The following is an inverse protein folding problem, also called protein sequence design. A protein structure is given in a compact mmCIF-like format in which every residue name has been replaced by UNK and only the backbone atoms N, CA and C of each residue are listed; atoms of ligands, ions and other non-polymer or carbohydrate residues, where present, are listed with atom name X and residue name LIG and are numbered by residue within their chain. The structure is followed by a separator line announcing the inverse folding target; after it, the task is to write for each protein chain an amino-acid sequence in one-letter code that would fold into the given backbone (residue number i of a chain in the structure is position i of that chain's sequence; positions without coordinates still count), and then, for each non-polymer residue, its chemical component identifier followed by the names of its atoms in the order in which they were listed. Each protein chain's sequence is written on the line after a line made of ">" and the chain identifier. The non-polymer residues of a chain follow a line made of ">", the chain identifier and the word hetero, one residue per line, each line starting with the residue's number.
data_IF_952890152936
#
_entry.id   IF_952890152936
#
_cell.length_a   1.000
_cell.length_b   1.000
_cell.length_c   1.000
_cell.angle_alpha   90.00
_cell.angle_beta   90.00
_cell.angle_gamma   90.00
#
_symmetry.space_group_name_H-M   'P 1'
#
loop_
_entity.id
_entity.type
_entity.pdbx_description
1 polymer ?
#
# COMPACT_ATOMS: atom_id res chain seq x y z
N UNK A 1 7.48 41.14 45.57
CA UNK A 1 6.58 40.82 44.62
C UNK A 1 6.33 39.92 43.23
N UNK A 2 5.38 39.10 43.62
CA UNK A 2 4.87 38.46 42.66
C UNK A 2 5.31 37.33 42.24
N UNK A 3 4.97 35.92 42.72
CA UNK A 3 5.29 34.54 42.31
C UNK A 3 4.05 34.17 41.48
N UNK A 4 3.64 33.88 39.95
CA UNK A 4 2.71 33.02 39.50
C UNK A 4 3.16 31.61 38.85
N UNK A 5 2.21 30.88 39.83
CA UNK A 5 2.72 29.64 39.27
C UNK A 5 1.22 29.15 39.23
N UNK A 6 0.53 29.02 38.17
CA UNK A 6 -0.79 28.42 37.64
C UNK A 6 -1.14 26.76 38.03
N UNK A 7 -1.91 26.38 38.97
CA UNK A 7 -2.39 25.45 39.52
C UNK A 7 -3.61 25.04 38.60
N UNK A 8 -3.87 24.27 38.08
CA UNK A 8 -4.80 23.73 37.46
C UNK A 8 -5.97 22.42 37.79
N UNK A 9 -6.69 23.21 38.11
CA UNK A 9 -7.62 22.11 39.20
C UNK A 9 -8.43 21.46 37.83
N UNK A 10 -8.40 20.03 38.28
CA UNK A 10 -9.31 19.27 37.57
C UNK A 10 -10.99 19.06 37.98
N UNK A 11 -12.43 19.95 36.95
CA UNK A 11 -13.31 19.68 37.45
C UNK A 11 -14.00 18.55 36.69
N UNK A 12 -14.53 17.60 37.69
CA UNK A 12 -15.59 16.35 37.33
C UNK A 12 -16.41 16.74 36.99
N UNK A 13 -17.38 16.52 35.75
CA UNK A 13 -18.69 16.91 35.61
C UNK A 13 -19.45 15.74 35.93
N UNK A 14 -19.87 15.46 36.82
CA UNK A 14 -21.16 14.23 36.70
C UNK A 14 -22.55 14.27 36.09
N UNK A 15 -22.53 13.96 34.64
CA UNK A 15 -24.03 13.83 33.94
C UNK A 15 -24.88 12.40 34.67
N UNK A 16 -25.24 12.81 35.70
CA UNK A 16 -26.48 12.15 35.65
C UNK A 16 -28.06 12.37 35.15
N UNK A 17 -28.34 11.45 34.47
CA UNK A 17 -30.01 12.09 33.50
C UNK A 17 -30.37 10.32 33.03
N UNK A 18 -31.34 9.82 33.50
CA UNK A 18 -32.01 8.73 33.54
C UNK A 18 -33.40 9.40 32.84
N UNK A 19 -33.56 8.99 31.94
CA UNK A 19 -35.36 9.33 31.41
C UNK A 19 -36.05 7.82 31.54
N UNK A 20 -36.76 7.82 32.76
CA UNK A 20 -37.17 6.74 32.88
C UNK A 20 -38.88 7.28 32.43
N UNK A 21 -39.03 6.35 30.93
CA UNK A 21 -40.25 6.27 30.52
C UNK A 21 -41.39 5.81 31.72
N UNK A 22 -42.46 7.31 32.18
CA UNK A 22 -43.28 7.08 32.93
C UNK A 22 -44.24 5.67 32.12
N UNK A 23 -44.83 4.75 33.02
CA UNK A 23 -45.99 3.53 32.63
C UNK A 23 -46.77 3.53 33.67
N UNK A 24 -47.63 4.40 33.07
CA UNK A 24 -49.04 4.61 33.40
C UNK A 24 -50.06 3.22 33.49
N UNK A 25 -50.32 2.29 34.36
CA UNK A 25 -51.21 1.09 33.97
C UNK A 25 -52.35 1.52 33.83
N UNK A 26 -53.10 1.70 32.63
CA UNK A 26 -54.97 2.21 32.13
C UNK A 26 -55.09 0.60 31.92
N UNK A 27 -55.81 0.49 33.16
CA UNK A 27 -56.96 -0.70 33.41
C UNK A 27 -58.01 -0.72 32.20
N UNK A 28 -58.26 -1.95 30.92
CA UNK A 28 -59.39 -1.95 30.70
C UNK A 28 -60.16 -3.68 30.06
N UNK A 29 -60.79 -3.38 30.90
CA UNK A 29 -61.86 -4.57 30.91
C UNK A 29 -62.47 -5.16 29.70
N UNK A 30 -62.27 -6.10 29.61
CA UNK A 30 -63.63 -6.93 28.40
C UNK A 30 -64.28 -6.07 27.13
N UNK A 31 -64.64 -6.21 26.07
CA UNK A 31 -65.90 -6.29 25.46
C UNK A 31 -65.66 -6.66 23.79
N UNK A 32 -66.17 -7.87 23.17
CA UNK A 32 -65.90 -8.08 21.94
C UNK A 32 -66.32 -7.07 20.64
N UNK A 33 -65.88 -7.20 19.74
CA UNK A 33 -66.37 -6.65 18.01
C UNK A 33 -64.96 -6.70 17.74
N UNK A 34 -65.53 -7.47 16.38
CA UNK A 34 -64.98 -7.85 15.47
C UNK A 34 -63.99 -6.80 14.62
N UNK A 35 -62.59 -7.80 14.24
CA UNK A 35 -61.33 -6.95 13.77
C UNK A 35 -61.04 -7.63 12.11
N UNK A 36 -61.60 -6.70 11.34
CA UNK A 36 -60.71 -6.62 9.95
C UNK A 36 -59.41 -5.93 10.07
N UNK A 37 -58.43 -6.78 9.02
CA UNK A 37 -57.18 -6.71 8.75
C UNK A 37 -57.25 -4.92 8.51
N UNK A 38 -56.74 -3.86 9.09
CA UNK A 38 -56.22 -2.97 8.68
C UNK A 38 -54.60 -3.03 8.17
N UNK A 39 -53.64 -2.34 7.03
CA UNK A 39 -52.94 -2.87 6.36
C UNK A 39 -52.05 -1.95 7.73
N UNK A 40 -50.66 -1.94 8.05
CA UNK A 40 -49.99 -1.43 9.18
C UNK A 40 -48.72 -1.13 7.67
N UNK A 41 -48.83 0.18 7.62
CA UNK A 41 -47.83 0.74 6.80
C UNK A 41 -46.28 0.95 7.68
N UNK A 42 -46.05 -0.27 7.29
CA UNK A 42 -44.76 0.11 8.18
C UNK A 42 -43.75 1.39 7.73
N UNK A 43 -43.86 2.62 8.49
CA UNK A 43 -42.71 3.69 7.92
C UNK A 43 -41.36 2.96 7.94
N UNK A 44 -41.09 2.11 6.99
CA UNK A 44 -39.52 1.25 7.12
C UNK A 44 -38.55 2.50 7.05
N UNK A 45 -38.18 3.13 8.64
CA UNK A 45 -36.93 3.97 9.19
C UNK A 45 -35.82 3.92 8.12
N UNK A 46 -35.72 4.78 6.98
CA UNK A 46 -34.66 4.56 5.88
C UNK A 46 -33.30 5.08 6.06
N UNK A 47 -33.10 4.45 7.62
CA UNK A 47 -31.82 4.98 8.07
C UNK A 47 -30.65 3.77 7.89
N UNK A 48 -30.51 2.82 7.48
CA UNK A 48 -30.27 1.49 7.21
C UNK A 48 -29.87 1.07 5.94
N UNK A 49 -29.95 1.77 4.54
CA UNK A 49 -29.21 1.77 3.70
C UNK A 49 -28.64 3.04 2.55
N UNK A 50 -27.43 3.47 3.38
CA UNK A 50 -26.97 4.47 2.37
C UNK A 50 -25.31 4.10 1.49
N UNK A 51 -25.14 2.88 1.90
CA UNK A 51 -23.98 2.32 1.11
C UNK A 51 -24.10 1.64 -0.59
N UNK A 52 -24.54 3.04 -1.42
CA UNK A 52 -24.27 3.03 -2.66
C UNK A 52 -22.77 2.65 -3.21
N UNK A 53 -22.75 1.51 -4.52
CA UNK A 53 -21.96 1.41 -4.76
C UNK A 53 -21.19 2.15 -5.79
N UNK A 54 -21.88 3.13 -6.07
CA UNK A 54 -21.66 4.66 -6.55
C UNK A 54 -21.22 5.29 -5.64
N UNK A 55 -21.36 5.79 -4.52
CA UNK A 55 -20.64 6.60 -3.15
C UNK A 55 -19.35 5.63 -2.68
N UNK A 56 -19.62 4.70 -2.84
CA UNK A 56 -17.95 4.12 -2.34
C UNK A 56 -16.74 4.48 -4.10
N UNK A 57 -17.29 3.93 -5.46
CA UNK A 57 -16.91 4.38 -6.28
C UNK A 57 -16.34 5.66 -6.52
N UNK A 58 -17.30 6.75 -6.33
CA UNK A 58 -17.14 8.59 -6.46
C UNK A 58 -15.98 8.70 -5.43
N UNK A 59 -15.85 8.29 -4.19
CA UNK A 59 -15.12 8.03 -3.24
C UNK A 59 -14.08 7.75 -3.51
N UNK A 60 -13.43 6.54 -3.68
CA UNK A 60 -12.10 5.85 -4.40
C UNK A 60 -11.86 7.03 -5.44
N UNK A 61 -12.73 7.35 -6.16
CA UNK A 61 -12.02 8.34 -7.60
C UNK A 61 -11.44 9.43 -6.96
N UNK A 62 -12.22 10.06 -5.83
CA UNK A 62 -11.35 11.44 -5.29
C UNK A 62 -10.14 11.14 -4.63
N UNK A 63 -9.93 10.17 -3.90
CA UNK A 63 -8.84 9.52 -3.49
C UNK A 63 -7.80 9.97 -4.37
N UNK A 64 -8.05 8.69 -5.44
CA UNK A 64 -7.05 8.39 -6.68
C UNK A 64 -6.43 9.89 -7.46
N UNK A 65 -8.22 11.21 -7.55
CA UNK A 65 -7.56 12.08 -8.33
C UNK A 65 -6.73 13.16 -7.26
N UNK A 66 -7.00 13.13 -5.59
CA UNK A 66 -6.19 13.44 -5.00
C UNK A 66 -4.71 12.88 -4.82
N UNK A 67 -4.21 11.39 -4.98
CA UNK A 67 -3.20 11.04 -4.89
C UNK A 67 -2.40 11.55 -5.50
N UNK A 68 -2.88 11.62 -7.57
CA UNK A 68 -2.48 11.61 -8.52
C UNK A 68 -1.78 13.08 -8.72
N UNK A 69 -3.05 14.29 -8.14
CA UNK A 69 -2.30 15.73 -8.11
C UNK A 69 -1.41 15.73 -7.08
N UNK A 70 -1.16 15.60 -6.32
CA UNK A 70 0.26 14.87 -4.92
C UNK A 70 1.18 14.42 -5.58
N UNK A 71 1.10 13.49 -6.63
CA UNK A 71 1.95 12.95 -7.54
C UNK A 71 2.39 13.90 -8.42
N UNK A 72 1.69 14.52 -9.23
CA UNK A 72 2.05 14.95 -10.20
C UNK A 72 2.69 16.56 -9.80
N UNK A 73 2.75 16.94 -8.71
CA UNK A 73 2.91 18.24 -8.17
C UNK A 73 4.64 17.88 -7.74
N UNK A 74 4.61 16.61 -6.91
CA UNK A 74 6.06 16.08 -6.58
C UNK A 74 7.10 16.05 -7.76
N UNK A 75 6.51 15.27 -8.53
CA UNK A 75 7.01 15.05 -10.05
C UNK A 75 7.50 16.19 -10.79
N UNK A 76 6.80 17.31 -10.64
CA UNK A 76 7.66 18.64 -11.26
C UNK A 76 8.13 19.20 -10.42
N UNK A 77 8.05 19.50 -8.88
CA UNK A 77 9.47 19.89 -8.38
C UNK A 77 10.81 19.31 -8.56
N UNK A 78 10.32 17.85 -8.56
CA UNK A 78 11.61 16.58 -8.85
C UNK A 78 12.42 17.22 -10.18
N UNK A 79 11.54 16.96 -11.20
CA UNK A 79 11.72 17.56 -12.77
C UNK A 79 12.86 19.24 -12.59
N UNK A 80 12.17 20.18 -12.20
CA UNK A 80 12.74 21.25 -11.74
C UNK A 80 13.82 21.05 -11.00
N UNK A 81 13.91 20.47 -9.91
CA UNK A 81 15.78 20.08 -9.59
C UNK A 81 16.27 19.40 -10.44
N UNK A 82 15.85 18.10 -11.07
CA UNK A 82 16.43 17.55 -12.00
C UNK A 82 17.30 18.11 -13.19
N UNK A 83 16.45 19.27 -13.96
CA UNK A 83 17.02 20.10 -14.63
C UNK A 83 18.22 21.53 -14.12
N UNK A 84 18.29 21.82 -13.04
CA UNK A 84 19.07 22.22 -12.33
C UNK A 84 20.03 21.78 -12.21
N UNK A 85 20.09 20.01 -11.68
CA UNK A 85 21.65 19.48 -11.68
C UNK A 85 21.69 19.19 -13.01
N UNK A 86 21.06 18.94 -14.30
CA UNK A 86 21.69 18.40 -15.54
C UNK A 86 22.37 20.16 -16.11
N UNK A 87 21.82 21.37 -15.73
CA UNK A 87 22.50 22.67 -16.30
C UNK A 87 23.59 22.82 -15.26
N UNK A 88 24.24 22.57 -14.11
CA UNK A 88 25.18 22.08 -13.31
C UNK A 88 26.16 21.85 -14.19
N UNK A 89 25.81 20.41 -14.41
CA UNK A 89 26.76 19.36 -14.94
C UNK A 89 27.22 19.51 -16.01
N UNK A 90 26.35 20.07 -17.25
CA UNK A 90 26.74 20.53 -18.44
C UNK A 90 27.17 21.83 -18.46
N UNK A 91 27.37 22.69 -17.37
CA UNK A 91 28.07 23.85 -17.59
C UNK A 91 29.86 23.14 -16.97
N UNK A 92 29.63 22.25 -16.09
CA UNK A 92 30.92 21.80 -15.82
C UNK A 92 31.52 20.90 -16.69
N UNK A 93 31.06 20.44 -17.42
CA UNK A 93 31.60 19.50 -18.63
C UNK A 93 32.41 20.05 -19.89
N UNK A 94 31.52 21.31 -20.11
CA UNK A 94 31.94 22.51 -20.97
C UNK A 94 33.01 23.58 -20.45
N UNK A 95 33.33 23.91 -19.58
CA UNK A 95 33.91 25.01 -18.76
C UNK A 95 35.02 24.59 -17.77
N UNK A 96 34.65 22.85 -17.12
CA UNK A 96 35.75 22.22 -16.77
C UNK A 96 34.95 22.77 -14.52
N UNK A 97 35.09 21.43 -14.07
CA UNK A 97 34.17 21.87 -12.65
C UNK A 97 35.01 22.99 -11.50
N UNK A 98 36.11 23.42 -11.89
CA UNK A 98 36.48 24.39 -11.27
C UNK A 98 36.19 26.25 -11.30
N UNK A 99 35.92 25.95 -12.72
CA UNK A 99 35.10 27.73 -13.23
C UNK A 99 33.65 27.28 -12.49
N UNK A 100 33.01 26.64 -12.56
CA UNK A 100 31.59 26.51 -11.74
C UNK A 100 31.78 26.61 -10.54
N UNK A 101 31.48 27.94 -9.76
CA UNK A 101 31.81 28.05 -8.08
C UNK A 101 30.35 27.79 -7.52
N UNK A 102 30.48 26.43 -6.78
CA UNK A 102 29.39 26.49 -5.55
C UNK A 102 28.76 25.01 -6.24
N UNK A 103 29.04 24.53 -7.85
CA UNK A 103 28.77 23.07 -8.07
C UNK A 103 28.41 22.29 -7.14
N UNK A 104 29.01 21.89 -6.29
CA UNK A 104 28.91 20.74 -5.46
C UNK A 104 28.02 20.82 -4.34
N UNK A 105 27.94 21.50 -3.99
CA UNK A 105 26.78 22.06 -2.87
C UNK A 105 25.77 22.61 -3.34
N UNK A 106 25.33 22.59 -4.58
CA UNK A 106 24.02 22.78 -5.54
C UNK A 106 23.41 21.52 -5.83
N UNK A 107 24.50 20.40 -6.28
CA UNK A 107 23.86 19.07 -6.66
C UNK A 107 23.65 18.44 -5.58
N UNK A 108 24.55 18.63 -4.06
CA UNK A 108 24.20 18.11 -2.74
C UNK A 108 22.65 18.71 -2.36
N UNK A 109 22.14 20.07 -2.15
CA UNK A 109 21.07 20.59 -2.27
C UNK A 109 20.21 20.02 -2.94
N UNK A 110 20.22 19.83 -4.48
CA UNK A 110 19.08 19.41 -4.62
C UNK A 110 18.55 17.88 -4.89
N UNK A 111 19.67 17.07 -4.69
CA UNK A 111 19.71 15.92 -4.32
C UNK A 111 18.90 15.48 -3.22
N UNK A 112 19.14 16.41 -1.72
CA UNK A 112 18.51 16.64 -0.89
C UNK A 112 16.88 16.76 -0.57
N UNK A 113 16.75 18.06 -1.66
CA UNK A 113 15.37 18.58 -2.19
C UNK A 113 14.02 17.51 -3.04
N UNK A 114 15.01 17.07 -3.84
CA UNK A 114 14.52 16.18 -4.57
C UNK A 114 14.18 14.71 -3.61
N UNK A 115 15.33 13.81 -2.82
CA UNK A 115 14.88 13.10 -1.49
C UNK A 115 13.75 13.40 -0.76
N UNK A 116 13.82 14.58 0.05
CA UNK A 116 12.68 15.13 0.89
C UNK A 116 11.29 14.76 0.12
N UNK A 117 11.64 15.53 -0.71
CA UNK A 117 9.77 15.71 -2.10
C UNK A 117 9.09 13.94 -2.35
N UNK A 118 10.09 13.19 -2.75
CA UNK A 118 9.48 11.59 -2.77
C UNK A 118 9.60 10.98 -1.64
N UNK A 119 9.71 11.33 -0.24
CA UNK A 119 9.81 11.19 0.83
C UNK A 119 7.96 12.08 1.19
N UNK A 120 8.35 13.23 1.37
CA UNK A 120 6.77 13.42 1.53
C UNK A 120 5.82 13.38 0.62
N UNK A 121 6.18 12.91 -0.92
CA UNK A 121 4.75 12.36 -2.10
C UNK A 121 4.36 11.24 -1.22
N UNK A 122 3.13 11.61 -0.05
CA UNK A 122 1.96 10.13 0.35
C UNK A 122 0.74 11.10 0.08
N UNK A 123 -0.08 9.92 0.24
CA UNK A 123 -1.54 10.19 0.70
C UNK A 123 -1.99 9.38 1.52
N UNK A 124 -2.64 9.72 2.63
CA UNK A 124 -3.06 8.53 3.71
C UNK A 124 -2.57 7.58 4.04
N UNK A 125 -1.07 8.19 4.47
CA UNK A 125 0.24 7.24 4.56
C UNK A 125 0.89 6.28 3.64
N UNK A 126 0.31 6.25 2.49
CA UNK A 126 0.93 5.36 1.06
C UNK A 126 1.52 6.47 0.24
N UNK A 127 2.83 6.09 0.13
CA UNK A 127 3.37 6.75 -1.28
C UNK A 127 3.01 7.00 -2.59
N UNK A 128 2.88 7.72 -2.93
CA UNK A 128 2.14 7.88 -4.51
C UNK A 128 3.26 7.92 -5.39
N UNK A 129 4.54 8.10 -5.00
CA UNK A 129 5.53 7.97 -5.98
C UNK A 129 6.58 7.26 -5.43
N UNK A 130 7.16 5.99 -6.25
CA UNK A 130 8.24 5.16 -5.68
C UNK A 130 9.77 5.90 -6.08
N UNK A 131 10.86 4.77 -5.93
CA UNK A 131 12.44 5.41 -5.93
C UNK A 131 12.55 5.59 -7.47
N UNK A 132 12.35 5.18 -8.42
CA UNK A 132 12.11 5.11 -9.60
C UNK A 132 11.49 6.13 -10.51
N UNK A 133 10.58 7.21 -9.50
CA UNK A 133 9.86 8.14 -9.64
C UNK A 133 8.62 7.85 -10.88
N UNK A 134 8.43 6.70 -10.59
CA UNK A 134 6.90 5.88 -11.33
C UNK A 134 5.55 6.28 -10.26
N UNK A 135 4.09 6.57 -10.48
CA UNK A 135 3.11 6.49 -10.17
C UNK A 135 2.27 5.12 -9.38
N UNK A 136 2.58 5.60 -7.97
CA UNK A 136 1.73 4.28 -7.52
C UNK A 136 0.53 4.56 -6.44
N UNK A 137 -0.98 4.42 -7.17
CA UNK A 137 -1.91 4.59 -6.50
C UNK A 137 -2.77 3.85 -5.80
N UNK A 138 -1.88 1.95 -6.39
CA UNK A 138 -2.83 1.14 -5.60
C UNK A 138 -2.31 -0.25 -5.04
N UNK A 139 -0.98 0.20 -4.63
CA UNK A 139 0.03 -0.87 -4.53
C UNK A 139 0.40 -1.08 -2.58
N UNK A 140 0.24 -1.95 -2.75
CA UNK A 140 0.94 -1.95 -1.11
C UNK A 140 2.49 -1.14 -1.05
N UNK A 141 3.40 -0.47 -0.33
CA UNK A 141 4.26 0.64 -0.53
C UNK A 141 5.45 -1.03 -0.28
N UNK A 142 5.86 -2.04 -1.03
CA UNK A 142 6.92 -2.82 -1.01
C UNK A 142 8.50 -1.93 -2.03
N UNK A 143 8.98 -2.22 -1.52
CA UNK A 143 10.75 -1.96 -1.67
C UNK A 143 11.61 -3.19 -1.80
N UNK A 144 12.30 -3.36 -2.81
CA UNK A 144 12.97 -4.63 -3.11
C UNK A 144 14.43 -4.09 -2.90
N UNK A 145 15.46 -4.56 -2.61
CA UNK A 145 16.72 -4.20 -2.49
C UNK A 145 17.67 -5.57 -2.49
N UNK A 146 18.94 -5.38 -2.58
CA UNK A 146 20.20 -6.35 -2.63
C UNK A 146 21.05 -6.21 -1.34
N UNK A 147 21.94 -6.98 -0.88
CA UNK A 147 22.99 -7.21 0.11
C UNK A 147 24.37 -7.07 -0.97
N UNK A 148 25.19 -6.27 -1.01
CA UNK A 148 26.40 -6.29 -1.75
C UNK A 148 27.06 -7.30 -1.65
N UNK A 149 27.70 -8.47 -2.70
CA UNK A 149 28.17 -9.31 -2.58
C UNK A 149 27.60 -10.60 -1.92
N UNK A 150 26.07 -10.71 -1.87
CA UNK A 150 25.87 -11.80 -0.90
C UNK A 150 24.54 -12.22 -2.68
N UNK A 151 25.34 -13.33 -3.25
CA UNK A 151 24.93 -13.62 -4.54
C UNK A 151 24.94 -15.62 -4.08
N UNK A 152 24.11 -16.07 -4.79
CA UNK A 152 24.53 -17.77 -4.41
C UNK A 152 25.32 -18.37 -5.68
N UNK A 153 25.79 -17.56 -6.28
CA UNK A 153 26.94 -18.36 -8.06
C UNK A 153 28.37 -17.86 -7.00
N UNK A 154 28.61 -16.96 -6.49
CA UNK A 154 30.13 -16.24 -6.08
C UNK A 154 30.87 -17.18 -5.01
N UNK A 155 31.17 -17.91 -5.67
CA UNK A 155 32.25 -18.87 -4.71
C UNK A 155 31.33 -20.22 -4.42
N UNK A 156 30.71 -20.99 -5.21
CA UNK A 156 29.61 -21.71 -5.36
C UNK A 156 29.90 -23.09 -4.73
N UNK A 157 31.25 -23.13 -5.08
CA UNK A 157 32.04 -25.08 -4.54
C UNK A 157 32.42 -24.93 -3.04
N UNK A 158 32.35 -23.45 -2.08
CA UNK A 158 33.02 -23.46 -1.04
C UNK A 158 31.83 -23.72 -0.19
N UNK A 159 31.55 -24.17 1.03
CA UNK A 159 30.65 -24.25 2.09
C UNK A 159 31.17 -23.23 2.71
N UNK A 160 29.68 -21.85 3.17
CA UNK A 160 29.79 -21.38 4.02
C UNK A 160 28.76 -20.57 5.04
N UNK A 161 28.53 -20.47 6.36
CA UNK A 161 27.54 -19.47 6.88
C UNK A 161 27.89 -17.90 7.05
N UNK A 162 26.69 -17.37 6.60
CA UNK A 162 26.97 -15.86 6.86
C UNK A 162 25.32 -15.85 7.67
N UNK A 163 26.06 -15.05 8.53
CA UNK A 163 24.94 -13.93 9.51
C UNK A 163 24.57 -12.87 8.73
N UNK A 164 22.91 -12.51 8.78
CA UNK A 164 22.63 -11.08 9.12
C UNK A 164 22.30 -10.91 10.21
N UNK A 165 22.64 -9.68 10.36
CA UNK A 165 21.90 -9.18 11.42
C UNK A 165 21.39 -7.90 11.17
N UNK A 166 19.96 -7.42 11.01
CA UNK A 166 19.05 -6.64 11.24
C UNK A 166 19.06 -5.51 12.44
N UNK A 167 19.23 -4.31 12.34
CA UNK A 167 19.30 -3.21 13.15
C UNK A 167 17.90 -3.48 14.07
N UNK A 168 16.73 -4.24 13.66
CA UNK A 168 15.94 -4.35 15.04
C UNK A 168 16.12 -5.59 15.83
N UNK A 169 17.16 -5.86 15.81
CA UNK A 169 17.49 -6.80 16.95
C UNK A 169 17.31 -8.72 16.21
N UNK A 170 16.77 -8.72 14.76
CA UNK A 170 16.74 -10.61 14.73
C UNK A 170 17.50 -10.59 13.86
N UNK A 171 18.74 -11.96 14.06
CA UNK A 171 19.44 -12.63 13.18
C UNK A 171 19.36 -13.31 12.40
N UNK A 172 20.04 -13.09 10.89
CA UNK A 172 19.05 -14.60 10.40
C UNK A 172 20.57 -14.83 9.46
N UNK A 173 20.76 -16.42 9.69
CA UNK A 173 21.81 -17.27 9.35
C UNK A 173 21.39 -17.82 7.85
N UNK A 174 22.37 -17.52 6.66
CA UNK A 174 22.15 -18.49 5.56
C UNK A 174 23.58 -19.53 5.36
N UNK A 175 22.88 -20.66 4.96
CA UNK A 175 23.74 -21.96 4.83
C UNK A 175 24.04 -21.94 3.48
N UNK A 176 25.40 -21.72 2.95
CA UNK A 176 25.63 -21.95 1.50
C UNK A 176 26.70 -23.66 2.10
N UNK A 177 26.34 -24.52 1.27
CA UNK A 177 26.68 -25.97 1.20
C UNK A 177 27.68 -25.62 0.45
N UNK A 178 28.16 -25.13 -0.48
CA UNK A 178 29.30 -25.23 -1.70
C UNK A 178 28.53 -26.40 -2.67
N UNK A 179 27.70 -26.61 -2.65
CA UNK A 179 26.99 -27.95 -3.70
C UNK A 179 26.01 -27.56 -4.03
N UNK A 180 25.00 -26.91 -3.34
CA UNK A 180 23.61 -26.71 -3.23
C UNK A 180 23.07 -25.94 -4.32
N UNK A 181 22.15 -26.25 -4.53
CA UNK A 181 20.70 -25.34 -5.70
C UNK A 181 20.75 -24.07 -5.04
N UNK A 182 21.12 -23.03 -5.69
CA UNK A 182 20.93 -21.46 -4.93
C UNK A 182 19.66 -21.52 -4.90
N UNK A 183 18.64 -22.01 -5.37
CA UNK A 183 17.16 -21.95 -5.04
C UNK A 183 17.02 -22.24 -3.81
N UNK A 184 17.31 -23.66 -3.55
CA UNK A 184 17.24 -24.18 -2.32
C UNK A 184 17.42 -23.26 -1.31
N UNK A 185 18.64 -22.83 -0.90
CA UNK A 185 19.61 -21.74 0.10
C UNK A 185 18.60 -20.45 -0.13
N UNK A 186 18.24 -19.78 -1.14
CA UNK A 186 17.13 -18.79 -1.10
C UNK A 186 15.77 -19.01 -0.45
N UNK A 187 15.36 -20.46 -0.81
CA UNK A 187 13.58 -20.91 -0.25
C UNK A 187 14.05 -20.88 1.61
N UNK A 188 15.09 -21.11 1.57
CA UNK A 188 15.21 -21.20 3.25
C UNK A 188 15.34 -19.98 3.97
N UNK A 189 15.90 -18.79 3.22
CA UNK A 189 16.42 -17.58 3.34
C UNK A 189 15.16 -17.41 3.64
N UNK A 190 14.59 -17.21 2.75
CA UNK A 190 12.57 -16.68 2.53
C UNK A 190 12.14 -17.27 3.56
N UNK A 191 11.89 -18.28 3.84
CA UNK A 191 11.29 -18.88 5.08
C UNK A 191 11.78 -18.08 6.70
N UNK A 192 13.43 -17.76 6.61
CA UNK A 192 14.14 -17.03 8.01
C UNK A 192 13.77 -15.40 8.23
N UNK A 193 13.31 -14.82 6.66
CA UNK A 193 13.09 -13.43 6.93
C UNK A 193 11.57 -12.95 6.91
N UNK A 194 10.89 -14.12 6.76
CA UNK A 194 8.96 -13.86 6.68
C UNK A 194 8.98 -13.22 8.14
N UNK A 195 9.57 -13.63 9.48
CA UNK A 195 9.37 -12.93 10.43
C UNK A 195 9.93 -11.60 10.70
N UNK A 196 10.82 -11.18 9.63
CA UNK A 196 10.72 -9.47 9.86
C UNK A 196 9.85 -8.60 9.08
N UNK A 197 8.83 -9.18 8.49
CA UNK A 197 8.25 -8.88 7.43
C UNK A 197 8.76 -8.88 5.93
N UNK A 198 9.66 -9.39 5.58
CA UNK A 198 10.50 -9.32 4.45
C UNK A 198 10.32 -10.98 3.64
N UNK A 199 10.56 -10.63 2.39
CA UNK A 199 10.51 -11.79 1.34
C UNK A 199 12.15 -12.00 1.22
N UNK A 200 12.53 -13.26 0.49
CA UNK A 200 13.63 -13.28 -0.21
C UNK A 200 13.64 -14.32 -1.55
N UNK A 201 13.95 -13.71 -2.53
CA UNK A 201 13.82 -14.54 -4.02
C UNK A 201 15.28 -14.57 -4.30
N UNK A 202 15.19 -15.26 -5.49
CA UNK A 202 16.19 -15.83 -5.94
C UNK A 202 16.45 -14.18 -7.84
N UNK A 203 17.33 -13.33 -7.56
CA UNK A 203 17.67 -12.75 -8.78
C UNK A 203 18.33 -13.36 -10.49
N UNK A 204 17.87 -13.01 -11.42
CA UNK A 204 18.48 -13.72 -13.02
C UNK A 204 19.78 -13.53 -12.64
N UNK A 205 20.38 -12.49 -12.44
CA UNK A 205 22.05 -12.55 -12.24
C UNK A 205 22.76 -13.62 -10.72
N UNK A 206 22.27 -14.31 -9.82
CA UNK A 206 21.89 -14.98 -9.19
C UNK A 206 22.21 -14.26 -7.56
N UNK A 207 21.70 -12.71 -7.68
CA UNK A 207 21.57 -12.04 -6.39
C UNK A 207 20.59 -12.57 -5.56
N UNK A 208 20.60 -12.37 -4.15
CA UNK A 208 19.52 -12.92 -3.44
C UNK A 208 18.50 -11.39 -3.27
N UNK A 209 17.52 -11.38 -3.86
CA UNK A 209 16.46 -10.06 -4.00
C UNK A 209 15.32 -10.44 -2.31
N UNK A 210 15.62 -9.27 -1.31
CA UNK A 210 14.90 -9.16 -0.74
C UNK A 210 13.60 -7.85 -1.04
N UNK A 211 12.23 -8.34 -0.75
CA UNK A 211 11.30 -7.52 -0.43
C UNK A 211 10.98 -7.13 0.57
N UNK A 212 10.37 -6.02 1.00
CA UNK A 212 9.43 -5.57 2.75
C UNK A 212 9.09 -4.20 2.21
N UNK A 213 7.95 -4.26 3.27
CA UNK A 213 7.74 -2.98 3.18
C UNK A 213 8.79 -1.57 3.21
N UNK A 214 8.00 -0.49 3.29
CA UNK A 214 8.54 0.61 3.12
C UNK A 214 9.06 1.18 4.38
N UNK A 215 7.99 0.69 5.33
CA UNK A 215 8.14 0.82 7.21
C UNK A 215 9.21 0.24 7.33
N UNK A 216 9.28 -1.18 6.81
CA UNK A 216 10.44 -1.71 7.45
C UNK A 216 11.87 -1.53 6.83
N UNK A 217 11.67 -1.48 5.20
CA UNK A 217 12.93 -0.88 4.76
C UNK A 217 13.48 0.24 5.57
N UNK A 218 12.63 1.22 6.12
CA UNK A 218 13.40 2.51 6.52
C UNK A 218 13.66 1.97 8.06
N UNK A 219 13.12 1.32 8.72
CA UNK A 219 13.22 0.71 10.12
C UNK A 219 14.57 0.20 9.99
N UNK A 220 15.21 -0.71 8.99
CA UNK A 220 16.55 -1.11 8.81
C UNK A 220 17.66 0.12 8.76
N UNK A 221 17.61 1.60 8.67
CA UNK A 221 18.02 2.32 7.63
C UNK A 221 18.63 1.86 7.25
N UNK A 222 18.61 1.51 6.23
CA UNK A 222 19.24 0.64 5.20
C UNK A 222 20.75 0.33 5.14
N UNK A 223 21.03 -0.38 6.61
CA UNK A 223 21.79 -1.10 6.95
C UNK A 223 21.96 -2.77 7.24
N UNK A 224 22.56 -3.06 7.09
CA UNK A 224 22.80 -5.10 7.90
C UNK A 224 24.38 -4.83 7.99
N UNK A 225 24.23 -5.48 9.29
CA UNK A 225 25.80 -5.98 9.68
C UNK A 225 25.80 -7.59 9.13
N UNK A 226 26.76 -8.43 8.94
CA UNK A 226 27.45 -9.10 7.85
C UNK A 226 28.62 -10.00 8.37
N UNK A 227 28.50 -10.75 8.83
CA UNK A 227 29.50 -11.76 9.34
C UNK A 227 29.96 -12.94 8.52
N UNK A 228 30.60 -13.48 7.93
CA UNK A 228 31.05 -14.57 7.33
C UNK A 228 31.93 -15.02 7.83
N UNK A 229 32.27 -16.36 7.07
CA UNK A 229 33.47 -17.02 7.27
C UNK A 229 35.15 -16.83 6.33
N UNK A 230 35.42 -15.89 5.70
CA UNK A 230 36.03 -15.42 4.95
C UNK A 230 36.14 -15.67 3.75
N UNK A 231 34.96 -16.39 2.99
CA UNK A 231 34.96 -16.34 1.49
C UNK A 231 33.96 -15.01 1.08
N UNK A 232 32.80 -15.42 1.69
CA UNK A 232 31.99 -13.67 0.78
C UNK A 232 31.98 -12.76 1.81
N UNK A 233 32.15 -13.57 2.55
CA UNK A 233 32.28 -11.83 3.84
C UNK A 233 33.58 -12.09 4.42
N UNK A 234 34.14 -11.41 5.24
CA UNK A 234 36.03 -11.29 6.32
C UNK A 234 34.66 -12.08 7.64
N UNK A 235 36.02 -12.98 7.77
CA UNK A 235 35.16 -13.90 9.22
C UNK A 235 35.85 -12.90 10.48
N UNK A 236 35.45 -13.27 11.34
CA UNK A 236 35.33 -12.49 12.95
C UNK A 236 34.19 -11.14 13.48
N UNK A 237 34.79 -10.14 13.28
CA UNK A 237 33.71 -8.68 13.52
C UNK A 237 32.33 -8.45 12.41
N UNK A 238 31.14 -8.41 13.04
CA UNK A 238 30.38 -7.98 11.58
C UNK A 238 30.88 -6.74 10.94
N UNK A 239 30.77 -6.52 9.91
CA UNK A 239 30.82 -5.45 8.71
C UNK A 239 29.34 -4.80 8.78
N UNK A 240 29.28 -3.65 8.82
CA UNK A 240 28.11 -2.95 8.07
C UNK A 240 28.21 -2.75 6.66
N UNK A 241 26.78 -3.14 6.21
CA UNK A 241 27.05 -3.01 4.72
C UNK A 241 25.42 -2.07 4.63
N UNK A 242 25.79 -0.94 3.35
CA UNK A 242 24.58 -0.74 3.22
C UNK A 242 23.54 -1.22 1.87
N UNK A 243 22.36 -1.75 2.50
CA UNK A 243 21.62 -2.02 1.32
C UNK A 243 21.39 -1.40 0.22
N UNK A 244 21.22 -2.01 -1.02
CA UNK A 244 21.57 -1.41 -2.71
C UNK A 244 19.56 -1.77 -2.71
N UNK A 245 19.31 -0.58 -3.10
CA UNK A 245 18.05 -0.65 -3.43
C UNK A 245 17.83 -1.29 -5.16
N UNK A 246 17.18 -1.88 -5.35
CA UNK A 246 16.92 -2.80 -6.72
C UNK A 246 15.49 -2.45 -6.86
N UNK A 247 14.92 -1.95 -8.26
CA UNK A 247 16.26 -1.13 -9.11
C UNK A 247 16.64 -0.16 -8.31
N UNK A 248 17.63 0.22 -8.77
CA UNK A 248 18.78 1.98 -8.43
C UNK A 248 17.61 3.03 -9.01
N UNK A 249 17.01 3.78 -7.43
CA UNK A 249 16.63 4.82 -8.11
C UNK A 249 16.85 6.21 -8.05
N UNK A 250 16.03 7.18 -8.10
CA UNK A 250 16.44 8.86 -7.66
C UNK A 250 17.66 8.82 -5.67
N UNK A 251 16.85 8.19 -5.14
CA UNK A 251 17.65 8.07 -4.17
C UNK A 251 18.97 7.93 -4.22
N UNK A 252 19.74 7.22 -5.06
CA UNK A 252 21.36 6.52 -4.73
C UNK A 252 21.63 7.05 -6.09
N UNK A 253 21.32 8.14 -6.78
CA UNK A 253 21.77 9.13 -7.48
C UNK A 253 23.24 9.56 -7.19
N UNK A 254 24.28 9.70 -7.93
CA UNK A 254 25.51 10.17 -7.31
C UNK A 254 25.96 10.98 -8.44
N UNK A 255 27.45 11.67 -8.13
CA UNK A 255 27.74 12.76 -9.24
C UNK A 255 29.22 12.25 -9.09
N UNK A 256 30.18 12.06 -10.19
CA UNK A 256 31.38 12.15 -10.36
C UNK A 256 31.70 13.05 -11.40
N UNK A 257 32.62 14.29 -9.95
CA UNK A 257 32.96 15.61 -10.86
C UNK A 257 34.57 15.18 -11.44
N UNK A 258 35.16 13.66 -10.67
CA UNK A 258 36.49 13.60 -10.79
C UNK A 258 37.41 13.66 -12.33
N UNK A 259 36.00 13.24 -13.74
CA UNK A 259 36.56 13.08 -14.82
C UNK A 259 35.31 13.73 -15.63
N UNK A 260 35.83 13.77 -16.83
CA UNK A 260 34.96 14.54 -17.71
C UNK A 260 33.68 12.98 -18.00
N UNK A 261 34.58 12.26 -18.18
CA UNK A 261 33.54 11.06 -18.89
C UNK A 261 32.70 10.43 -17.09
N UNK A 262 33.28 10.77 -16.32
CA UNK A 262 32.15 10.55 -15.06
C UNK A 262 30.98 11.49 -14.76
N UNK A 263 31.85 13.17 -15.33
CA UNK A 263 30.31 14.00 -15.42
C UNK A 263 29.41 13.62 -16.71
N UNK A 264 30.02 13.31 -17.74
CA UNK A 264 28.97 12.52 -18.97
C UNK A 264 27.74 11.47 -18.08
N UNK A 265 28.36 11.03 -17.54
CA UNK A 265 27.98 9.26 -16.94
C UNK A 265 26.63 9.88 -15.80
N UNK A 266 26.90 10.85 -14.88
CA UNK A 266 25.96 11.65 -14.41
C UNK A 266 24.98 12.31 -15.02
N UNK A 267 25.52 12.90 -16.22
CA UNK A 267 24.05 13.61 -16.94
C UNK A 267 23.18 12.62 -17.69
N UNK A 268 24.01 11.50 -17.74
CA UNK A 268 23.23 10.33 -18.47
C UNK A 268 22.30 9.64 -17.55
N UNK A 269 22.58 9.29 -16.34
CA UNK A 269 21.51 9.05 -15.25
C UNK A 269 20.52 10.20 -14.92
N UNK A 270 20.89 11.44 -15.01
CA UNK A 270 20.24 12.10 -14.72
C UNK A 270 18.95 13.04 -15.61
N UNK A 271 19.21 12.34 -17.29
CA UNK A 271 18.35 12.33 -18.31
C UNK A 271 17.56 11.32 -18.39
N UNK A 272 17.90 9.63 -18.17
CA UNK A 272 17.35 8.25 -17.31
C UNK A 272 15.89 8.97 -16.51
N UNK A 273 16.32 9.43 -15.09
CA UNK A 273 15.23 10.23 -14.79
C UNK A 273 14.51 11.19 -14.92
N UNK A 274 14.80 11.99 -15.88
CA UNK A 274 13.70 12.98 -16.47
C UNK A 274 13.01 12.39 -17.51
N UNK A 275 13.36 11.57 -18.09
CA UNK A 275 12.71 10.70 -19.09
C UNK A 275 11.64 9.91 -18.02
N UNK A 276 12.16 9.23 -16.61
CA UNK A 276 10.97 8.89 -15.97
C UNK A 276 9.86 9.90 -15.36
N UNK A 277 10.44 10.73 -15.14
CA UNK A 277 9.55 12.08 -14.84
C UNK A 277 8.39 12.58 -15.98
N UNK A 278 8.97 12.58 -16.74
CA UNK A 278 8.14 13.08 -18.17
C UNK A 278 6.98 11.90 -18.42
N UNK A 279 7.39 10.71 -18.41
CA UNK A 279 6.44 9.39 -18.62
C UNK A 279 5.78 9.33 -17.61
N UNK A 280 6.02 9.60 -16.40
CA UNK A 280 5.06 9.42 -14.97
C UNK A 280 4.40 10.30 -15.36
N UNK A 281 4.48 11.88 -15.29
CA UNK A 281 3.48 13.50 -15.64
C UNK A 281 2.74 12.64 -16.50
N UNK A 282 2.88 12.55 -17.62
CA UNK A 282 2.00 11.86 -18.94
C UNK A 282 1.01 11.00 -18.42
N UNK A 283 1.74 9.80 -17.94
CA UNK A 283 0.69 8.82 -17.07
C UNK A 283 -0.51 9.56 -16.27
N UNK A 284 0.19 10.14 -15.55
CA UNK A 284 -0.81 11.17 -14.08
C UNK A 284 -2.04 11.82 -15.28
N UNK A 285 -1.81 12.53 -16.67
CA UNK A 285 -2.39 13.07 -16.84
C UNK A 285 -3.48 12.29 -18.16
N UNK A 286 -3.14 11.36 -18.35
CA UNK A 286 -3.69 10.15 -18.95
C UNK A 286 -4.68 9.60 -17.86
N UNK A 287 -4.43 8.97 -16.80
CA UNK A 287 -5.19 8.29 -15.41
C UNK A 287 -6.30 9.79 -14.96
N UNK A 288 -5.71 11.07 -14.76
CA UNK A 288 -6.70 12.23 -14.50
C UNK A 288 -7.66 12.33 -15.35
N UNK A 289 -7.41 11.98 -16.62
CA UNK A 289 -8.55 12.33 -18.37
C UNK A 289 -9.46 11.10 -17.89
N UNK A 290 -9.10 9.93 -18.03
CA UNK A 290 -9.99 8.78 -17.58
C UNK A 290 -10.69 8.77 -16.39
N UNK A 291 -10.16 9.09 -15.07
CA UNK A 291 -11.03 9.29 -13.90
C UNK A 291 -12.22 10.49 -14.72
N UNK A 292 -12.01 11.94 -15.03
CA UNK A 292 -13.11 12.59 -15.41
C UNK A 292 -14.21 11.78 -15.98
N UNK A 293 -13.68 11.13 -17.09
CA UNK A 293 -14.35 10.07 -18.09
C UNK A 293 -15.08 9.24 -17.34
N UNK A 294 -14.73 8.53 -16.26
CA UNK A 294 -15.29 7.73 -15.20
C UNK A 294 -16.22 8.32 -13.94
N UNK A 295 -15.93 9.31 -13.69
CA UNK A 295 -16.47 10.26 -12.92
C UNK A 295 -17.90 10.63 -13.46
N UNK A 296 -17.77 11.13 -14.80
CA UNK A 296 -19.11 11.31 -15.29
C UNK A 296 -19.83 10.80 -16.00
N UNK A 297 -19.18 9.36 -16.11
CA UNK A 297 -20.26 8.25 -16.45
C UNK A 297 -20.73 7.68 -15.05
N UNK A 298 -19.99 7.79 -13.94
CA UNK A 298 -20.99 7.57 -12.83
C UNK A 298 -21.77 8.59 -12.19
N UNK A 299 -21.55 9.70 -12.92
CA UNK A 299 -22.60 10.49 -12.59
C UNK A 299 -23.80 10.44 -13.35
N UNK A 300 -23.97 9.97 -14.51
CA UNK A 300 -24.91 9.76 -15.28
C UNK A 300 -25.55 8.54 -15.20
N UNK A 301 -24.84 7.77 -14.77
CA UNK A 301 -25.81 6.81 -14.56
C UNK A 301 -26.04 6.78 -13.05
N UNK A 302 -25.48 7.56 -12.13
CA UNK A 302 -26.55 7.54 -11.07
C UNK A 302 -27.81 8.23 -10.91
N UNK A 303 -27.91 9.36 -12.27
CA UNK A 303 -29.24 9.74 -12.48
C UNK A 303 -29.83 9.22 -13.08
N UNK A 304 -29.63 8.18 -13.72
CA UNK A 304 -30.47 7.33 -14.60
C UNK A 304 -30.99 5.81 -13.95
N UNK A 305 -30.53 5.83 -12.64
CA UNK A 305 -31.26 4.45 -11.71
C UNK A 305 -32.55 5.34 -11.51
N UNK A 306 -33.28 4.68 -12.69
CA UNK A 306 -34.63 5.07 -12.15
C UNK A 306 -35.36 4.37 -11.42
N UNK A 307 -35.91 4.94 -10.40
CA UNK A 307 -36.84 3.55 -9.42
C UNK A 307 -37.76 2.28 -9.89
N UNK A 308 -38.02 3.07 -10.99
CA UNK A 308 -38.87 1.61 -12.40
C UNK A 308 -37.85 0.66 -12.11
N UNK A 309 -36.63 1.03 -12.60
CA UNK A 309 -35.56 -0.06 -13.09
C UNK A 309 -35.41 -0.74 -11.35
N UNK A 310 -34.99 -0.11 -10.32
CA UNK A 310 -34.99 -0.93 -9.31
C UNK A 310 -36.13 -1.73 -8.78
N UNK A 311 -37.14 -1.25 -8.96
CA UNK A 311 -38.43 -1.89 -8.78
C UNK A 311 -38.90 -3.03 -9.46
N UNK A 312 -38.47 -3.01 -10.59
CA UNK A 312 -38.16 -4.18 -11.65
C UNK A 312 -37.36 -5.49 -11.13
N UNK A 313 -36.07 -5.32 -11.03
CA UNK A 313 -35.18 -5.80 -10.11
C UNK A 313 -35.69 -6.45 -8.66
N UNK A 314 -36.01 -5.54 -8.05
CA UNK A 314 -36.62 -5.75 -6.78
C UNK A 314 -37.96 -6.94 -7.03
N UNK A 315 -38.15 -6.79 -7.31
CA UNK A 315 -39.59 -7.79 -7.96
C UNK A 315 -39.66 -9.07 -8.52
N UNK A 316 -38.20 -9.21 -9.59
CA UNK A 316 -37.95 -10.42 -10.22
C UNK A 316 -37.17 -10.98 -8.85
N UNK A 317 -36.65 -10.51 -7.87
CA UNK A 317 -35.92 -10.98 -7.18
C UNK A 317 -36.58 -11.70 -5.83
N UNK A 318 -38.13 -10.76 -5.53
CA UNK A 318 -38.57 -11.20 -4.55
C UNK A 318 -40.11 -12.53 -5.44
N UNK A 319 -39.61 -12.56 -6.55
CA UNK A 319 -40.02 -13.56 -7.30
C UNK A 319 -39.42 -14.75 -7.21
N UNK A 320 -38.14 -14.84 -7.31
CA UNK A 320 -37.16 -16.21 -7.26
C UNK A 320 -37.18 -16.87 -5.94
N UNK A 321 -37.12 -15.90 -4.98
CA UNK A 321 -37.05 -16.28 -3.56
C UNK A 321 -38.48 -16.69 -3.16
N UNK A 322 -39.56 -16.92 -3.58
CA UNK A 322 -41.29 -17.54 -3.73
C UNK A 322 -40.63 -18.50 -4.39
N UNK A 323 -40.08 -18.78 -5.22
CA UNK A 323 -40.20 -20.47 -6.00
C UNK A 323 -39.21 -21.10 -5.13
N UNK A 324 -37.39 -20.52 -4.70
CA UNK A 324 -36.92 -21.24 -3.07
C UNK A 324 -37.50 -21.74 -2.36
N UNK A 325 -38.44 -21.04 -1.78
CA UNK A 325 -39.52 -21.75 -0.73
C UNK A 325 -40.34 -22.64 -1.03
N UNK A 326 -41.03 -22.47 -2.17
CA UNK A 326 -41.91 -23.37 -2.43
C UNK A 326 -41.46 -24.81 -2.94
N UNK A 327 -39.88 -24.86 -3.65
CA UNK A 327 -39.15 -25.73 -4.10
C UNK A 327 -38.58 -26.60 -2.30
N UNK A 328 -38.25 -25.35 -1.73
CA UNK A 328 -37.72 -26.27 0.19
C UNK A 328 -38.98 -26.81 0.76
N UNK A 329 -40.27 -26.25 0.40
CA UNK A 329 -41.70 -26.86 1.16
C UNK A 329 -41.45 -28.09 0.06
N UNK A 330 -42.01 -28.55 -0.87
CA UNK A 330 -42.06 -29.45 -1.69
C UNK A 330 -40.86 -30.67 -1.18
N UNK A 331 -39.58 -30.58 -0.88
CA UNK A 331 -38.55 -31.08 -0.28
C UNK A 331 -39.09 -31.69 0.86
N UNK A 332 -39.42 -30.90 2.04
CA UNK A 332 -39.71 -31.47 2.84
C UNK A 332 -41.13 -31.87 3.01
N UNK A 333 -41.48 -31.37 2.60
CA UNK A 333 -42.91 -32.40 1.99
C UNK A 333 -42.52 -33.95 1.81
N UNK A 334 -41.55 -34.17 0.39
CA UNK A 334 -41.78 -35.51 0.36
C UNK A 334 -40.29 -36.26 1.49
N UNK A 335 -39.99 -35.15 2.03
CA UNK A 335 -38.81 -35.83 3.20
C UNK A 335 -39.77 -36.30 4.81
N UNK A 336 -41.04 -36.39 4.58
CA UNK A 336 -41.93 -36.50 5.24
C UNK A 336 -42.62 -37.87 5.04
N UNK A 337 -42.91 -38.07 3.74
CA UNK A 337 -43.30 -39.28 2.88
C UNK A 337 -42.60 -40.43 3.29
N UNK A 338 -41.15 -40.30 3.18
CA UNK A 338 -40.12 -41.73 3.31
C UNK A 338 -40.38 -41.85 5.21
N UNK A 339 -41.09 -41.02 5.97
CA UNK A 339 -41.21 -42.03 7.48
C UNK A 339 -42.31 -42.83 7.48
N UNK A 340 -43.25 -42.31 6.40
CA UNK A 340 -44.53 -43.37 6.76
C UNK A 340 -44.61 -44.20 6.09
N UNK A 341 -43.49 -44.26 4.70
CA UNK A 341 -43.95 -45.62 4.00
C UNK A 341 -42.56 -46.86 4.55
N UNK A 342 -41.72 -46.15 5.84
CA UNK A 342 -41.15 -47.10 6.48
C UNK A 342 -42.21 -47.44 8.17
N UNK A 343 -43.03 -47.03 8.01
CA UNK A 343 -43.83 -47.33 8.93
C UNK A 343 -44.66 -48.70 8.36
N UNK A 344 -45.10 -48.11 7.41
CA UNK A 344 -46.16 -49.32 6.58
C UNK A 344 -45.22 -49.76 6.30
N UNK A 345 -43.77 -50.35 5.94
CA UNK A 345 -43.03 -51.88 5.81
C UNK A 345 -42.53 -52.12 7.09
N UNK A 346 -43.14 -52.07 8.27
CA UNK A 346 -43.14 -52.57 9.81
C UNK A 346 -44.11 -53.00 10.23
N UNK A 347 -45.48 -53.30 9.76
CA UNK A 347 -46.61 -53.85 9.78
C UNK A 347 -46.55 -55.34 9.38
#
# INVERSE_FOLDING_TARGET
>A
MVMSAVEVRPHSIRLGGQEQASIMPTRSADSSAAIKPRPVTVLADAATSAYSVSGIQLMQGQQQATAVQIASKSLQVIGKELTLIKRGLSQALHQGVQNVPGLQDSLVRSKSGIQQVVEQASFDGNKVIDNELHLKLDKANIRRFSIPGLNVHRLSERAEQIRLDFPQGQSVMIQFDGLADGERTVKMLDRSVIGLGMRASLGEDGSILFEASETAYRQMQQKVLVTGEGHRFPAGQPNVLSLKAEPDGIAELSFDLGSRDGIKQSIAKVNQHLGQVQTSLEQAKDFHSELGVQMQSVHNSSRQLSVSAVNAKLNSFIESSSQFTSTFQALNAQANVRRHTVVALLK
#
